data_IF_919525268408
#
_entry.id   IF_919525268408
#
_cell.length_a   1.000
_cell.length_b   1.000
_cell.length_c   1.000
_cell.angle_alpha   90.00
_cell.angle_beta   90.00
_cell.angle_gamma   90.00
#
_symmetry.space_group_name_H-M   'P 1'
#
loop_
_entity.id
_entity.type
_entity.pdbx_description
1 polymer ?
#
# COMPACT_ATOMS: atom_id res chain seq x y z
N UNK A 1 14.49 -8.95 4.30
CA UNK A 1 15.54 -8.42 4.98
C UNK A 1 16.21 -9.07 6.21
N UNK A 2 17.61 -9.10 6.43
CA UNK A 2 18.04 -9.48 7.56
C UNK A 2 17.84 -8.82 8.83
N UNK A 3 16.82 -7.56 8.45
CA UNK A 3 17.27 -6.64 9.68
C UNK A 3 16.32 -7.20 10.65
N UNK A 4 16.78 -7.30 12.19
CA UNK A 4 16.25 -7.86 13.26
C UNK A 4 14.69 -6.63 13.77
N UNK A 5 13.84 -7.11 13.86
CA UNK A 5 12.75 -6.31 14.57
C UNK A 5 13.30 -5.30 15.43
N UNK A 6 13.23 -4.40 15.39
CA UNK A 6 13.30 -3.55 16.90
C UNK A 6 12.31 -2.07 16.84
N UNK A 7 11.70 -2.06 18.20
CA UNK A 7 10.81 -0.92 18.20
C UNK A 7 11.49 0.09 18.72
N UNK A 8 11.06 1.43 18.91
CA UNK A 8 11.64 2.27 19.68
C UNK A 8 11.54 2.34 21.09
N UNK A 9 11.99 2.46 21.88
CA UNK A 9 11.74 2.95 23.53
C UNK A 9 10.53 4.21 23.15
N UNK A 10 10.01 3.73 24.17
CA UNK A 10 9.03 4.98 24.87
C UNK A 10 9.33 6.24 24.95
N UNK A 11 10.49 6.84 25.49
CA UNK A 11 11.58 7.51 25.70
C UNK A 11 11.77 8.46 24.15
N UNK A 12 12.46 7.63 23.58
CA UNK A 12 12.86 7.96 21.74
C UNK A 12 11.63 8.54 21.22
N UNK A 13 10.88 8.00 21.28
CA UNK A 13 9.23 8.33 20.44
C UNK A 13 8.88 10.00 21.48
N UNK A 14 9.34 9.70 22.91
CA UNK A 14 8.90 11.08 23.54
C UNK A 14 10.09 12.29 22.92
N UNK A 15 11.13 11.93 22.97
CA UNK A 15 12.39 13.03 22.50
C UNK A 15 11.94 13.47 21.31
N UNK A 16 11.22 12.77 20.12
CA UNK A 16 10.93 12.79 19.29
C UNK A 16 9.89 13.96 19.09
N UNK A 17 8.74 13.34 19.56
CA UNK A 17 7.39 14.80 19.62
C UNK A 17 7.46 15.82 20.74
N UNK A 18 8.99 15.80 21.67
CA UNK A 18 9.54 16.89 22.26
C UNK A 18 9.91 17.96 21.17
N UNK A 19 10.48 17.73 19.92
CA UNK A 19 11.12 18.33 19.12
C UNK A 19 9.69 18.71 18.22
N UNK A 20 9.44 17.74 17.56
CA UNK A 20 8.09 18.16 17.30
C UNK A 20 7.92 19.50 17.72
N UNK A 21 6.90 18.76 18.62
CA UNK A 21 6.38 20.28 19.52
C UNK A 21 7.18 21.94 19.15
N UNK A 22 8.61 21.69 20.01
CA UNK A 22 9.17 22.97 19.77
C UNK A 22 9.08 23.74 18.34
N UNK A 23 8.91 22.87 17.11
CA UNK A 23 9.48 23.59 15.62
C UNK A 23 7.97 23.59 15.34
N UNK A 24 6.88 22.62 15.71
CA UNK A 24 5.52 22.87 15.38
C UNK A 24 4.65 22.59 16.11
N UNK A 25 4.33 23.17 16.92
CA UNK A 25 3.23 22.81 18.15
C UNK A 25 1.66 22.23 17.43
N UNK A 26 1.59 22.67 16.25
CA UNK A 26 0.22 22.54 15.66
C UNK A 26 0.62 21.47 14.37
N UNK A 27 0.06 20.58 15.19
CA UNK A 27 0.22 19.32 13.76
C UNK A 27 -0.83 18.72 13.52
N UNK A 28 -1.39 18.61 11.92
CA UNK A 28 -3.04 18.26 11.99
C UNK A 28 -3.01 16.51 11.55
N UNK A 29 -1.65 16.19 10.82
CA UNK A 29 -1.57 15.15 10.47
C UNK A 29 0.15 14.25 10.91
N UNK A 30 -0.24 13.23 11.50
CA UNK A 30 1.35 12.20 11.80
C UNK A 30 1.09 10.84 11.15
N UNK A 31 2.42 10.83 10.99
CA UNK A 31 2.81 9.41 10.05
C UNK A 31 3.68 8.50 10.58
N UNK A 32 3.65 7.50 11.36
CA UNK A 32 4.25 6.29 12.29
C UNK A 32 4.98 6.26 10.83
N UNK A 33 6.58 6.22 11.09
CA UNK A 33 7.28 5.51 9.93
C UNK A 33 8.35 4.28 10.64
N UNK A 34 9.16 3.49 9.82
CA UNK A 34 9.64 2.12 9.99
C UNK A 34 8.95 1.67 9.43
N UNK A 35 9.08 0.28 9.28
CA UNK A 35 8.45 -0.61 8.50
C UNK A 35 7.01 -1.34 8.90
N UNK A 36 6.52 -1.71 9.68
CA UNK A 36 5.38 -1.87 10.11
C UNK A 36 4.80 -1.74 11.48
N UNK A 37 4.85 -0.21 11.81
CA UNK A 37 4.06 0.09 12.67
C UNK A 37 2.94 -0.56 13.40
N UNK A 38 2.16 -0.47 12.32
CA UNK A 38 0.53 -1.48 13.07
C UNK A 38 0.62 -2.55 13.44
N UNK A 39 2.01 -3.45 13.54
CA UNK A 39 2.22 -5.09 13.85
C UNK A 39 2.35 -4.76 15.24
N UNK A 40 2.52 -3.49 16.11
CA UNK A 40 2.25 -3.30 17.43
C UNK A 40 0.95 -3.67 18.14
N UNK A 41 1.06 -3.93 19.57
CA UNK A 41 -0.50 -4.41 20.07
C UNK A 41 -0.99 -3.02 20.69
N UNK A 42 -2.40 -3.41 20.49
CA UNK A 42 -3.22 -2.76 20.62
C UNK A 42 -3.29 -1.40 21.65
N UNK A 43 -2.87 -2.15 23.16
CA UNK A 43 -2.66 -1.26 23.77
C UNK A 43 -0.76 -0.32 23.43
N UNK A 44 0.23 -1.14 22.72
CA UNK A 44 1.27 -0.10 22.58
C UNK A 44 0.82 0.64 21.61
N UNK A 45 0.16 0.72 21.16
CA UNK A 45 -0.73 1.54 20.00
C UNK A 45 -1.05 2.82 20.61
N UNK A 46 -2.34 2.69 21.84
CA UNK A 46 -2.58 3.53 22.83
C UNK A 46 -1.63 4.02 23.52
N UNK A 47 -0.95 3.66 23.71
CA UNK A 47 0.87 4.46 24.53
C UNK A 47 0.90 5.60 23.58
N UNK A 48 1.58 5.15 22.23
CA UNK A 48 1.78 6.02 21.53
C UNK A 48 0.69 6.79 21.08
N UNK A 49 0.13 6.85 20.96
CA UNK A 49 -1.56 7.82 20.52
C UNK A 49 -0.95 8.49 21.89
N UNK A 50 -1.88 8.21 22.81
CA UNK A 50 -1.82 9.02 24.39
C UNK A 50 -0.44 10.07 24.58
N UNK A 51 0.98 9.71 23.83
CA UNK A 51 1.81 10.49 24.01
C UNK A 51 1.75 11.48 22.57
N UNK A 52 1.36 11.33 21.86
CA UNK A 52 0.95 12.74 20.30
C UNK A 52 0.64 13.08 21.42
N UNK A 53 -1.10 13.09 21.91
CA UNK A 53 -1.89 13.70 22.41
C UNK A 53 -1.89 14.90 23.23
N UNK A 54 -0.24 14.19 24.08
CA UNK A 54 0.35 14.80 25.12
C UNK A 54 0.85 15.85 24.48
N UNK A 55 2.10 15.61 23.25
CA UNK A 55 2.44 16.77 22.97
C UNK A 55 2.12 17.70 21.86
N UNK A 56 1.22 17.10 20.80
CA UNK A 56 0.70 17.99 20.11
C UNK A 56 -0.45 18.15 19.49
N UNK A 57 -0.95 17.42 20.75
CA UNK A 57 -2.48 17.38 20.97
C UNK A 57 -3.96 18.41 20.70
N UNK A 58 -2.99 19.82 21.06
CA UNK A 58 -4.08 21.14 20.35
C UNK A 58 -4.70 20.87 19.17
N UNK A 59 -4.17 20.24 18.29
CA UNK A 59 -4.64 20.20 16.28
C UNK A 59 -5.59 19.04 16.52
N UNK A 60 -5.48 18.03 17.45
CA UNK A 60 -6.48 16.71 17.08
C UNK A 60 -5.34 15.93 15.79
N UNK A 61 -4.41 15.85 15.86
CA UNK A 61 -3.93 15.20 14.72
C UNK A 61 -4.52 14.04 14.31
N UNK A 62 -4.29 13.56 13.28
CA UNK A 62 -4.78 12.70 12.82
C UNK A 62 -3.69 11.61 12.47
N UNK A 63 -3.74 9.93 12.92
CA UNK A 63 -2.34 9.45 12.87
C UNK A 63 -2.58 8.64 11.67
N UNK A 64 -1.50 8.33 10.88
CA UNK A 64 -1.27 6.94 9.90
C UNK A 64 -0.22 6.24 10.00
N UNK A 65 -0.56 4.98 9.58
CA UNK A 65 1.16 4.31 9.94
C UNK A 65 1.00 3.44 8.20
N UNK A 66 1.66 2.38 8.05
CA UNK A 66 1.74 1.15 7.30
C UNK A 66 1.31 0.01 8.50
N UNK A 67 0.50 -1.33 7.35
CA UNK A 67 0.03 -1.77 8.13
C UNK A 67 -0.37 -3.12 7.08
N UNK A 68 0.12 -4.24 7.63
CA UNK A 68 -0.48 -5.24 6.69
C UNK A 68 -1.74 -6.09 6.51
N UNK A 69 -1.68 -6.82 5.78
CA UNK A 69 -3.07 -7.91 6.16
C UNK A 69 -3.49 -8.15 7.71
N UNK A 70 -2.12 -9.00 7.52
CA UNK A 70 -1.64 -9.95 8.96
C UNK A 70 -1.55 -8.84 10.21
N UNK A 71 -1.71 -8.25 10.21
CA UNK A 71 -1.79 -7.34 11.72
C UNK A 71 -2.96 -6.23 11.89
N UNK A 72 -3.55 -6.91 10.89
CA UNK A 72 -5.38 -5.97 11.38
C UNK A 72 -5.92 -7.32 11.62
N UNK A 73 -5.40 -8.64 10.90
CA UNK A 73 -6.10 -9.83 11.49
C UNK A 73 -5.67 -9.81 13.07
N UNK A 74 -5.26 -9.28 13.67
CA UNK A 74 -4.53 -9.45 14.85
C UNK A 74 -5.33 -8.50 15.82
N UNK A 75 -6.25 -8.10 15.51
CA UNK A 75 -7.30 -7.05 15.75
C UNK A 75 -8.42 -7.24 15.78
N UNK A 76 -9.01 -7.26 17.21
CA UNK A 76 -10.85 -7.20 16.83
C UNK A 76 -11.70 -5.83 16.40
N UNK A 77 -12.49 -5.60 16.23
CA UNK A 77 -13.16 -4.95 15.37
C UNK A 77 -12.93 -3.27 17.11
N UNK A 78 -13.58 -3.68 17.59
CA UNK A 78 -13.27 -2.61 19.30
C UNK A 78 -12.04 -2.54 19.64
N UNK A 79 -10.91 -3.38 18.97
CA UNK A 79 -9.81 -2.43 19.37
C UNK A 79 -9.49 -1.44 18.34
N UNK A 80 -10.18 -1.59 17.06
CA UNK A 80 -9.83 -0.96 15.88
C UNK A 80 -10.49 1.04 16.09
N UNK A 81 -11.53 0.22 16.55
CA UNK A 81 -12.99 1.64 17.16
C UNK A 81 -11.75 2.10 18.27
N UNK A 82 -11.24 2.06 19.29
CA UNK A 82 -10.22 2.09 20.17
C UNK A 82 -9.26 3.19 19.32
N UNK A 83 -8.36 2.52 18.86
CA UNK A 83 -7.53 3.04 18.23
C UNK A 83 -8.04 4.71 17.12
N UNK A 84 -9.16 4.21 16.85
CA UNK A 84 -9.56 4.98 15.88
C UNK A 84 -10.24 6.62 16.38
N UNK A 85 -10.57 6.43 17.60
CA UNK A 85 -10.95 7.05 18.60
C UNK A 85 -9.99 7.87 19.22
N UNK A 86 -8.63 7.43 19.31
CA UNK A 86 -6.85 7.59 19.75
C UNK A 86 -6.64 8.57 18.79
N UNK A 87 -7.46 8.58 17.29
CA UNK A 87 -6.56 9.17 16.02
C UNK A 87 -6.08 8.69 15.35
N UNK A 88 -5.88 7.39 15.05
CA UNK A 88 -5.67 6.11 14.38
C UNK A 88 -6.31 6.44 12.83
N UNK A 89 -6.74 7.13 11.94
CA UNK A 89 -7.11 7.69 11.19
C UNK A 89 -7.57 6.90 9.89
N UNK A 90 -6.16 6.50 9.02
CA UNK A 90 -5.80 5.61 8.10
C UNK A 90 -4.53 4.77 8.23
N UNK A 91 -4.44 3.49 7.34
CA UNK A 91 -3.94 2.93 7.25
C UNK A 91 -2.74 2.96 5.81
N UNK A 92 -1.85 2.68 5.18
CA UNK A 92 -1.13 2.19 4.56
C UNK A 92 -1.03 1.08 4.08
N UNK A 93 -1.31 -0.23 3.42
CA UNK A 93 -1.80 -1.20 3.46
C UNK A 93 -0.95 -1.99 2.03
N UNK A 94 0.54 -2.26 1.94
CA UNK A 94 0.78 -3.29 1.04
C UNK A 94 -0.32 -4.63 0.84
N UNK A 95 -0.82 -4.74 -0.12
CA UNK A 95 -1.77 -5.70 -0.67
C UNK A 95 -1.07 -6.30 -1.56
N UNK A 96 -0.18 -5.75 -2.25
CA UNK A 96 0.49 -5.98 -3.10
C UNK A 96 -0.17 -6.55 -4.41
N UNK A 97 -0.99 -7.36 -3.97
CA UNK A 97 -1.78 -8.19 -5.33
C UNK A 97 -3.34 -8.33 -4.50
N UNK A 98 -4.08 -8.46 -5.12
CA UNK A 98 -5.69 -9.49 -4.88
C UNK A 98 -5.54 -10.91 -5.39
N UNK A 99 -4.78 -11.30 -6.57
CA UNK A 99 -4.63 -12.72 -6.87
C UNK A 99 -4.04 -13.74 -5.66
N UNK A 100 -4.94 -14.63 -5.09
CA UNK A 100 -4.24 -15.46 -4.41
C UNK A 100 -2.96 -16.59 -4.53
N UNK A 101 -3.26 -16.56 -6.35
CA UNK A 101 -1.93 -17.28 -6.54
C UNK A 101 -0.38 -16.46 -6.67
N UNK A 102 -0.70 -15.36 -6.91
CA UNK A 102 0.54 -14.24 -6.76
C UNK A 102 1.02 -14.20 -4.71
N UNK A 103 -0.15 -14.05 -4.41
CA UNK A 103 0.33 -13.73 -3.11
C UNK A 103 0.78 -14.99 -2.37
N UNK A 104 0.24 -16.37 -2.52
CA UNK A 104 0.55 -17.53 -2.11
C UNK A 104 1.82 -17.64 -2.47
N UNK A 105 2.67 -17.16 -3.87
CA UNK A 105 3.69 -17.57 -4.67
C UNK A 105 4.59 -16.53 -3.55
N UNK A 106 4.53 -15.47 -3.48
CA UNK A 106 5.58 -14.12 -3.05
C UNK A 106 5.45 -14.61 -1.74
N UNK A 107 4.49 -15.61 -0.82
CA UNK A 107 4.59 -15.91 0.67
C UNK A 107 4.22 -14.54 1.64
N UNK A 108 2.81 -14.05 0.71
CA UNK A 108 2.19 -12.93 1.54
C UNK A 108 1.87 -13.01 2.89
N UNK A 109 1.43 -14.34 3.39
CA UNK A 109 1.14 -14.96 4.45
C UNK A 109 -0.57 -14.58 4.65
N UNK A 110 -1.34 -14.32 3.47
CA UNK A 110 -2.81 -14.40 3.78
C UNK A 110 -3.34 -14.47 2.19
N UNK A 111 -4.56 -14.18 1.76
CA UNK A 111 -5.22 -15.18 0.46
C UNK A 111 -5.96 -13.59 0.00
N UNK A 112 -6.65 -13.46 -1.28
CA UNK A 112 -7.67 -12.67 -1.49
C UNK A 112 -8.88 -12.44 -0.48
N UNK A 113 -9.27 -13.49 0.04
CA UNK A 113 -10.49 -12.93 1.05
C UNK A 113 -10.09 -12.67 2.45
N UNK A 114 -8.84 -12.49 2.62
CA UNK A 114 -8.50 -12.00 4.01
C UNK A 114 -8.49 -10.57 3.80
N UNK A 115 -7.93 -10.38 2.51
CA UNK A 115 -7.90 -8.72 2.23
C UNK A 115 -9.66 -7.82 2.40
N UNK A 116 -10.60 -9.01 2.05
CA UNK A 116 -11.71 -8.29 2.11
C UNK A 116 -12.19 -8.26 3.26
N UNK A 117 -11.93 -9.77 4.20
CA UNK A 117 -12.34 -9.82 5.46
C UNK A 117 -12.05 -8.28 6.35
N UNK A 118 -10.27 -8.34 6.29
CA UNK A 118 -9.83 -7.30 7.28
C UNK A 118 -9.83 -6.04 6.70
N UNK A 119 -9.95 -5.53 5.75
CA UNK A 119 -10.52 -4.25 5.44
C UNK A 119 -11.83 -3.51 5.27
N UNK A 120 -12.91 -4.74 5.22
CA UNK A 120 -14.34 -4.73 5.90
C UNK A 120 -13.70 -4.41 8.03
N UNK A 121 -13.10 -4.91 8.34
CA UNK A 121 -13.32 -4.71 10.26
C UNK A 121 -12.62 -3.06 10.29
N UNK A 122 -11.71 -2.63 8.94
CA UNK A 122 -11.06 -1.02 9.24
C UNK A 122 -12.78 -0.47 8.94
N UNK A 123 -13.69 -0.84 7.46
CA UNK A 123 -14.32 0.41 7.60
C UNK A 123 -15.59 0.22 8.68
N UNK A 124 -15.81 -0.78 9.21
CA UNK A 124 -16.73 -0.90 10.39
C UNK A 124 -15.81 0.04 11.86
N UNK A 125 -14.76 -0.15 11.55
CA UNK A 125 -14.08 1.21 13.02
C UNK A 125 -14.20 2.76 12.68
N UNK A 126 -14.09 2.63 10.95
CA UNK A 126 -14.34 4.19 10.39
C UNK A 126 -12.62 4.24 10.34
N UNK A 127 -11.58 3.38 10.05
CA UNK A 127 -10.64 3.53 9.58
C UNK A 127 -10.14 3.71 8.31
N UNK A 128 -10.01 4.79 7.63
CA UNK A 128 -9.75 4.80 6.23
C UNK A 128 -8.64 3.85 6.01
N UNK A 129 -8.65 3.36 4.35
CA UNK A 129 -7.09 3.25 3.86
C UNK A 129 -6.59 3.50 2.52
N UNK A 130 -5.45 3.01 2.11
CA UNK A 130 -5.08 3.07 0.37
C UNK A 130 -4.17 2.06 0.44
N UNK A 131 -3.88 1.51 -0.14
CA UNK A 131 -3.62 0.26 -1.15
C UNK A 131 -2.19 0.71 -1.74
N UNK A 132 -1.40 -0.16 -1.36
CA UNK A 132 -0.17 -0.49 -2.80
C UNK A 132 -0.15 -1.27 -3.38
N UNK A 133 -0.52 -1.30 -4.70
CA UNK A 133 -0.51 -2.70 -5.68
C UNK A 133 0.67 -2.98 -6.38
N UNK A 134 1.54 -3.89 -6.47
CA UNK A 134 2.80 -4.43 -7.25
C UNK A 134 2.82 -4.86 -8.28
N UNK A 135 2.91 -3.86 -9.60
CA UNK A 135 2.70 -4.42 -11.10
C UNK A 135 3.87 -4.71 -11.38
N UNK A 136 3.39 -6.01 -11.88
CA UNK A 136 4.50 -7.08 -12.36
C UNK A 136 4.97 -8.01 -11.44
N UNK A 137 4.18 -8.19 -10.33
CA UNK A 137 4.35 -9.36 -8.96
C UNK A 137 3.74 -10.70 -9.96
N UNK A 138 2.98 -10.61 -10.87
CA UNK A 138 2.79 -12.24 -10.88
C UNK A 138 3.80 -12.57 -12.02
N UNK A 139 5.02 -11.51 -12.67
CA UNK A 139 5.65 -12.65 -13.67
C UNK A 139 5.55 -12.40 -15.35
N UNK A 140 6.08 -12.85 -15.72
CA UNK A 140 6.27 -12.92 -17.53
C UNK A 140 4.64 -13.74 -17.41
N UNK A 141 3.67 -13.38 -18.40
CA UNK A 141 2.74 -13.35 -18.88
C UNK A 141 1.71 -13.74 -17.82
N UNK A 142 1.62 -13.18 -16.80
CA UNK A 142 0.18 -13.38 -15.78
C UNK A 142 -0.18 -11.71 -15.26
N UNK A 143 0.05 -10.81 -16.43
CA UNK A 143 -0.38 -9.27 -15.71
C UNK A 143 -1.96 -9.69 -15.80
N UNK A 144 -2.35 -9.44 -16.76
CA UNK A 144 -4.19 -9.61 -16.74
C UNK A 144 -4.92 -10.33 -15.95
N UNK A 145 -3.85 -11.57 -15.55
CA UNK A 145 -5.01 -12.62 -14.42
C UNK A 145 -4.59 -11.45 -13.15
N UNK A 146 -3.32 -11.34 -12.96
CA UNK A 146 -3.49 -10.71 -11.71
C UNK A 146 -4.38 -9.55 -11.44
N UNK A 147 -3.98 -8.12 -12.42
CA UNK A 147 -5.21 -7.11 -12.87
C UNK A 147 -6.61 -7.41 -12.40
N UNK A 148 -7.08 -8.50 -13.10
CA UNK A 148 -8.48 -8.70 -13.00
C UNK A 148 -9.15 -9.62 -11.77
N UNK A 149 -8.16 -10.43 -11.23
CA UNK A 149 -8.47 -10.92 -9.85
C UNK A 149 -7.99 -9.98 -8.65
N UNK A 150 -7.56 -8.99 -8.75
CA UNK A 150 -6.72 -7.78 -8.13
C UNK A 150 -8.65 -6.59 -8.13
N UNK A 151 -8.64 -6.48 -9.16
CA UNK A 151 -9.94 -5.53 -9.15
C UNK A 151 -11.31 -6.28 -8.45
N UNK A 152 -11.49 -7.91 -9.14
CA UNK A 152 -12.63 -8.39 -8.26
C UNK A 152 -12.63 -7.93 -6.66
N UNK A 153 -11.28 -8.43 -6.09
CA UNK A 153 -10.94 -8.07 -4.66
C UNK A 153 -11.24 -6.67 -4.38
N UNK A 154 -10.67 -5.55 -5.11
CA UNK A 154 -10.89 -3.92 -4.67
C UNK A 154 -11.99 -3.82 -4.82
N UNK A 155 -13.06 -4.03 -5.60
CA UNK A 155 -14.12 -3.78 -6.33
C UNK A 155 -15.22 -3.94 -4.84
N UNK A 156 -14.88 -4.83 -4.49
CA UNK A 156 -15.81 -5.02 -2.79
C UNK A 156 -15.75 -4.52 -1.85
N UNK A 157 -14.53 -3.50 -1.94
CA UNK A 157 -14.39 -2.57 -0.72
C UNK A 157 -14.09 -0.77 -1.31
N UNK A 158 -13.50 0.17 -0.17
CA UNK A 158 -13.57 1.15 -0.54
C UNK A 158 -11.96 2.00 -0.06
N UNK A 159 -11.01 1.30 -0.64
CA UNK A 159 -9.70 2.38 -0.50
C UNK A 159 -9.70 3.51 -0.93
N UNK A 160 -9.75 4.24 0.00
CA UNK A 160 -9.41 6.05 -0.67
C UNK A 160 -8.28 6.01 -1.47
N UNK A 161 -7.13 5.69 -1.83
CA UNK A 161 -6.59 5.65 -2.97
C UNK A 161 -6.00 4.25 -3.31
N UNK A 162 -5.44 3.96 -4.78
CA UNK A 162 -4.62 2.69 -4.74
C UNK A 162 -3.35 3.55 -5.41
N UNK A 163 -2.30 3.11 -5.00
CA UNK A 163 -0.83 3.64 -5.02
C UNK A 163 -0.23 2.50 -5.84
N UNK A 164 0.35 2.80 -7.35
CA UNK A 164 0.77 1.51 -8.01
C UNK A 164 2.33 1.69 -8.07
N UNK A 165 3.06 0.98 -7.85
CA UNK A 165 4.32 0.79 -7.55
C UNK A 165 4.75 -0.42 -8.48
N UNK A 166 5.80 -0.09 -9.53
CA UNK A 166 6.35 -1.31 -10.49
C UNK A 166 7.49 -2.05 -9.03
N UNK A 167 7.09 -3.43 -9.35
CA UNK A 167 7.97 -4.57 -8.98
C UNK A 167 9.75 -4.36 -9.46
N UNK A 168 10.83 -3.82 -8.21
CA UNK A 168 12.04 -3.47 -8.39
C UNK A 168 12.50 -4.45 -7.59
N UNK A 169 13.43 -5.54 -8.60
CA UNK A 169 14.19 -6.80 -7.96
C UNK A 169 15.29 -6.20 -7.07
N UNK A 170 16.06 -6.80 -5.92
CA UNK A 170 16.93 -6.36 -4.96
C UNK A 170 17.78 -7.63 -5.31
N UNK A 171 19.12 -7.74 -5.32
CA UNK A 171 19.87 -8.97 -5.02
C UNK A 171 19.63 -9.72 -4.00
N UNK A 172 19.47 -9.23 -2.62
CA UNK A 172 19.08 -10.19 -1.52
C UNK A 172 17.65 -10.52 -1.62
N UNK A 173 17.02 -10.40 -2.32
CA UNK A 173 15.44 -10.94 -2.12
C UNK A 173 15.53 -12.35 -2.85
N UNK A 174 14.52 -13.07 -2.77
CA UNK A 174 14.42 -14.46 -2.61
C UNK A 174 13.69 -14.34 -4.34
N UNK A 175 13.21 -13.60 -5.10
CA UNK A 175 12.54 -13.41 -6.27
C UNK A 175 13.60 -13.29 -6.84
N UNK A 176 14.56 -12.28 -6.95
CA UNK A 176 15.63 -12.27 -7.78
C UNK A 176 16.77 -13.69 -7.71
N UNK A 177 16.47 -14.28 -6.14
CA UNK A 177 17.51 -15.64 -6.52
C UNK A 177 16.76 -16.78 -7.71
N UNK A 178 15.46 -16.09 -7.22
CA UNK A 178 14.11 -17.67 -8.22
C UNK A 178 14.59 -17.13 -10.05
N UNK A 179 15.27 -15.91 -10.03
CA UNK A 179 15.11 -15.59 -11.55
C UNK A 179 16.70 -16.17 -11.92
N UNK A 180 17.59 -16.33 -11.04
CA UNK A 180 19.06 -16.74 -11.21
C UNK A 180 18.54 -18.31 -11.34
N UNK A 181 17.69 -19.04 -10.65
CA UNK A 181 17.74 -20.71 -11.02
C UNK A 181 16.34 -20.86 -12.07
N UNK A 182 15.90 -19.81 -12.60
CA UNK A 182 14.75 -19.72 -13.96
C UNK A 182 13.65 -20.14 -13.35
N UNK A 183 13.34 -19.69 -11.96
CA UNK A 183 11.70 -20.44 -11.19
C UNK A 183 10.84 -19.23 -11.70
N UNK A 184 11.71 -18.04 -12.03
CA UNK A 184 10.64 -16.57 -12.14
C UNK A 184 10.93 -15.92 -13.19
N UNK A 185 10.35 -15.28 -14.23
CA UNK A 185 10.76 -14.67 -15.32
C UNK A 185 9.93 -13.06 -14.74
N UNK A 186 10.14 -12.11 -14.69
CA UNK A 186 10.23 -10.88 -14.94
C UNK A 186 9.34 -10.48 -15.83
N UNK A 187 8.26 -9.65 -15.76
CA UNK A 187 6.78 -9.04 -16.73
C UNK A 187 7.80 -8.27 -17.57
N UNK A 188 7.90 -7.95 -18.61
CA UNK A 188 8.56 -6.85 -19.44
C UNK A 188 7.40 -5.83 -19.08
N UNK A 189 8.28 -4.57 -19.73
CA UNK A 189 7.39 -3.33 -19.28
C UNK A 189 6.23 -2.80 -20.07
N UNK A 190 6.04 -3.67 -20.94
CA UNK A 190 5.30 -3.38 -21.75
C UNK A 190 3.81 -4.34 -21.15
N UNK A 191 4.24 -5.90 -20.42
CA UNK A 191 3.04 -6.21 -19.66
C UNK A 191 2.82 -5.61 -18.58
N UNK A 192 4.10 -4.38 -17.77
CA UNK A 192 3.56 -3.78 -16.70
C UNK A 192 2.56 -3.06 -16.82
N UNK A 193 2.46 -2.06 -18.03
CA UNK A 193 1.58 -1.34 -18.62
C UNK A 193 0.15 -1.85 -19.31
N UNK A 194 0.34 -3.25 -19.89
CA UNK A 194 -0.98 -3.93 -19.66
C UNK A 194 -1.75 -3.71 -18.45
N UNK A 195 -0.94 -4.83 -17.51
CA UNK A 195 -1.44 -4.71 -16.08
C UNK A 195 -1.90 -3.59 -15.55
N UNK A 196 -1.51 -2.61 -15.88
CA UNK A 196 -2.10 -1.44 -14.70
C UNK A 196 -3.39 -0.70 -15.67
N UNK A 197 -3.58 -0.78 -16.97
CA UNK A 197 -4.68 -0.60 -17.60
C UNK A 197 -5.52 -1.85 -17.59
N UNK A 198 -5.84 -2.37 -17.58
CA UNK A 198 -6.46 -3.91 -16.86
C UNK A 198 -6.81 -3.38 -15.42
N UNK A 199 -6.15 -3.59 -14.60
CA UNK A 199 -6.56 -2.97 -13.61
C UNK A 199 -7.41 -1.87 -13.57
N UNK A 200 -7.09 -0.39 -14.11
CA UNK A 200 -7.84 0.73 -14.38
C UNK A 200 -8.72 0.61 -14.45
N UNK A 201 -9.00 -0.12 -15.58
CA UNK A 201 -10.84 -0.62 -16.55
C UNK A 201 -11.26 -1.48 -15.66
N UNK A 202 -10.84 -2.09 -15.18
CA UNK A 202 -11.94 -3.06 -13.96
C UNK A 202 -11.73 -2.37 -12.83
N UNK A 203 -11.76 -1.60 -12.21
CA UNK A 203 -11.86 -0.88 -11.12
C UNK A 203 -12.71 -0.19 -11.21
N UNK A 204 -14.28 -0.29 -10.28
CA UNK A 204 -15.74 0.00 -10.50
C UNK A 204 -15.45 1.00 -9.30
N UNK A 205 -14.84 1.22 -8.72
CA UNK A 205 -15.02 1.72 -7.54
C UNK A 205 -14.54 3.11 -7.21
N UNK A 206 -15.20 3.86 -6.45
CA UNK A 206 -14.31 5.77 -6.11
C UNK A 206 -13.30 5.63 -5.49
N UNK A 207 -12.42 5.80 -6.18
CA UNK A 207 -11.27 6.03 -5.46
C UNK A 207 -9.87 6.74 -6.37
N UNK A 208 -8.71 7.12 -5.55
CA UNK A 208 -7.92 7.93 -6.45
C UNK A 208 -6.98 6.89 -6.44
N UNK A 209 -6.19 7.22 -7.87
CA UNK A 209 -5.05 6.02 -8.79
C UNK A 209 -3.83 6.84 -8.10
N UNK A 210 -3.05 6.10 -8.10
CA UNK A 210 -1.20 7.20 -7.77
C UNK A 210 -0.17 6.08 -8.12
N UNK A 211 0.18 7.06 -8.99
CA UNK A 211 1.29 5.93 -9.94
C UNK A 211 2.48 7.12 -9.76
N UNK A 212 2.54 8.21 -8.97
CA UNK A 212 3.79 9.09 -9.18
C UNK A 212 5.25 8.55 -8.31
N UNK A 213 5.10 7.44 -8.10
CA UNK A 213 6.46 6.60 -7.69
C UNK A 213 7.90 6.98 -8.75
N UNK A 214 8.92 6.34 -8.18
CA UNK A 214 10.27 6.37 -8.58
C UNK A 214 10.57 4.99 -9.39
N UNK A 215 9.63 4.20 -9.14
CA UNK A 215 9.38 2.76 -9.85
C UNK A 215 8.79 2.82 -10.93
N UNK A 216 7.88 3.89 -11.71
CA UNK A 216 7.13 4.28 -12.68
C UNK A 216 7.77 4.38 -13.34
N UNK A 217 7.86 4.17 -14.89
CA UNK A 217 8.59 5.15 -15.81
C UNK A 217 7.68 6.00 -15.98
N UNK A 218 6.43 6.00 -15.92
CA UNK A 218 5.19 6.72 -16.31
C UNK A 218 4.62 7.67 -15.15
N UNK A 219 4.67 8.55 -14.85
CA UNK A 219 3.91 9.25 -12.99
C UNK A 219 2.44 9.55 -13.92
N UNK A 220 1.32 8.99 -13.13
CA UNK A 220 0.05 9.56 -13.69
C UNK A 220 -0.81 9.43 -12.21
N UNK A 221 -1.43 9.99 -11.92
CA UNK A 221 -2.73 10.48 -11.41
C UNK A 221 -4.44 10.07 -11.72
N UNK A 222 -5.11 10.46 -11.09
CA UNK A 222 -6.84 10.26 -11.17
C UNK A 222 -7.31 9.99 -9.96
N UNK A 223 -8.93 9.76 -10.57
CA UNK A 223 -9.64 9.51 -9.72
C UNK A 223 -11.01 8.83 -10.61
N UNK A 224 -10.81 7.26 -9.91
CA UNK A 224 -12.43 6.68 -10.83
C UNK A 224 -13.41 7.22 -10.29
N UNK A 225 -14.80 6.78 -10.37
CA UNK A 225 -14.30 6.11 -11.86
C UNK A 225 -14.53 7.37 -13.46
N UNK A 226 -14.51 8.81 -12.72
CA UNK A 226 -14.37 9.75 -13.82
C UNK A 226 -13.06 10.13 -14.77
N UNK A 227 -12.18 9.25 -13.94
CA UNK A 227 -10.67 10.04 -15.06
C UNK A 227 -10.30 8.16 -15.77
N UNK A 228 -11.10 6.87 -16.07
CA UNK A 228 -10.54 6.05 -16.38
C UNK A 228 -10.36 5.71 -17.51
N UNK A 229 -11.09 5.89 -18.70
CA UNK A 229 -10.82 6.50 -20.24
C UNK A 229 -9.66 7.04 -20.52
N UNK A 230 -9.37 8.00 -19.74
CA UNK A 230 -8.55 9.07 -20.05
C UNK A 230 -7.18 8.85 -19.25
N UNK A 231 -7.32 8.06 -18.19
CA UNK A 231 -5.83 7.56 -17.76
C UNK A 231 -5.47 6.18 -18.36
N UNK A 232 -6.60 4.89 -18.83
CA UNK A 232 -6.08 4.11 -19.87
C UNK A 232 -5.19 4.30 -21.07
N UNK A 233 -6.03 5.44 -21.74
CA UNK A 233 -5.29 5.98 -23.01
C UNK A 233 -3.82 6.79 -23.05
N UNK A 234 -4.20 7.34 -21.97
CA UNK A 234 -2.28 8.01 -21.45
C UNK A 234 -1.63 6.85 -21.26
N UNK A 235 -1.94 5.87 -20.68
CA UNK A 235 -0.89 4.91 -20.33
C UNK A 235 -0.22 4.11 -21.59
N UNK A 236 -1.78 4.03 -22.43
CA UNK A 236 -1.73 3.31 -23.90
C UNK A 236 -0.22 4.32 -24.82
N UNK A 237 -0.94 6.11 -24.71
CA UNK A 237 0.01 6.60 -25.64
C UNK A 237 1.75 6.67 -25.18
N UNK A 238 1.86 7.04 -23.83
CA UNK A 238 2.86 6.25 -23.72
C UNK A 238 3.49 5.60 -23.78
N UNK A 239 2.99 4.24 -23.83
CA UNK A 239 3.46 2.93 -24.01
C UNK A 239 4.32 3.08 -25.28
N UNK A 240 3.56 3.92 -26.18
CA UNK A 240 3.75 3.28 -27.72
C UNK A 240 4.98 4.52 -27.84
N UNK A 241 5.03 6.14 -27.27
CA UNK A 241 5.99 7.20 -27.25
C UNK A 241 7.55 5.75 -26.66
N UNK A 242 7.56 5.32 -25.38
CA UNK A 242 8.62 4.44 -25.05
C UNK A 242 8.98 3.35 -26.06
N UNK A 243 8.09 2.78 -26.62
CA UNK A 243 8.12 1.82 -27.59
C UNK A 243 9.09 2.14 -28.50
N UNK A 244 8.68 3.16 -29.32
CA UNK A 244 9.33 3.89 -30.66
C UNK A 244 10.61 4.79 -30.14
N UNK A 245 10.82 5.20 -28.80
CA UNK A 245 12.20 5.29 -28.22
C UNK A 245 13.36 4.08 -28.12
N UNK A 246 13.00 3.00 -27.89
CA UNK A 246 13.98 1.90 -27.79
C UNK A 246 13.97 1.39 -28.94
N UNK A 247 12.95 1.30 -29.96
CA UNK A 247 13.42 0.69 -31.72
C UNK A 247 14.34 1.97 -32.35
N UNK A 248 14.48 3.01 -31.69
CA UNK A 248 15.58 3.99 -32.33
C UNK A 248 17.00 3.88 -32.09
N UNK A 249 16.88 3.30 -30.93
CA UNK A 249 18.24 3.18 -30.41
C UNK A 249 19.35 1.62 -30.82
#
# INVERSE_FOLDING_TARGET
GKQKFRMSPMSEIEEDLKLVHAFQPRVHRIFLTGANPFVLTTNRLTDIALLIRKYVGEGHPTIGCFSRITDIRNKTVEELQQLHHLGFDYLTIGVESGDSETLTRVNKGYMSEDIVEQCRKLEKADIHYHFFYLVGLGGHGNGERNALRSAGVFNQLHPVSIGFLSLTLFPESQLYQEIQEGKFEEATEHERFDEMITLIEHLHIQTHILGRTVSNPVPFTGSLPHDRVAKAELCEEQLRSYRDSIESL
#
